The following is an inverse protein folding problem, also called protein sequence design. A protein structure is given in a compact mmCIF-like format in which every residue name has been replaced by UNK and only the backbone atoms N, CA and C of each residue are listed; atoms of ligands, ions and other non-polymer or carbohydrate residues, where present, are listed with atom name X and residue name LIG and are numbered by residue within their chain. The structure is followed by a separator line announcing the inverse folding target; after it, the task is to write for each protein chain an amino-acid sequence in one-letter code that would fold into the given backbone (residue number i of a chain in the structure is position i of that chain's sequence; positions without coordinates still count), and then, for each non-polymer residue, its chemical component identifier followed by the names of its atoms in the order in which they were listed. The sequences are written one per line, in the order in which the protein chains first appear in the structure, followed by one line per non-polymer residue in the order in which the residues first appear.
data_IF_307331329184
#
_entry.id   IF_307331329184
#
_cell.length_a   1.000
_cell.length_b   1.000
_cell.length_c   1.000
_cell.angle_alpha   90.00
_cell.angle_beta   90.00
_cell.angle_gamma   90.00
#
_symmetry.space_group_name_H-M   'P 1'
#
loop_
_entity.id
_entity.type
_entity.pdbx_description
1 polymer ?
#
# COMPACT_ATOMS: atom_id res chain seq x y z
N UNK A 1 -19.34 14.37 -6.43
CA UNK A 1 -18.01 14.15 -5.73
C UNK A 1 -17.80 15.05 -4.67
N UNK A 2 -17.35 14.13 -3.50
CA UNK A 2 -17.05 14.88 -2.14
C UNK A 2 -16.40 15.84 -2.66
N UNK A 3 -16.56 16.87 -1.85
CA UNK A 3 -16.02 18.21 -1.72
C UNK A 3 -15.22 18.45 -0.04
N UNK A 4 -13.84 18.91 0.14
CA UNK A 4 -13.48 18.52 1.10
C UNK A 4 -13.14 19.87 1.27
N UNK A 5 -13.67 20.86 2.11
CA UNK A 5 -13.22 22.26 2.74
C UNK A 5 -12.37 22.32 3.56
N UNK A 6 -11.03 22.78 4.11
CA UNK A 6 -10.03 23.47 5.45
C UNK A 6 -10.76 25.02 5.16
N UNK A 7 -11.02 25.05 6.51
CA UNK A 7 -11.14 26.50 6.99
C UNK A 7 -9.92 26.44 7.81
N UNK A 8 -9.49 28.24 8.16
CA UNK A 8 -8.63 28.46 8.85
C UNK A 8 -7.37 27.88 8.80
N UNK A 9 -6.87 27.74 7.26
CA UNK A 9 -5.41 27.20 6.82
C UNK A 9 -4.28 28.20 7.41
N UNK A 10 -3.69 27.71 8.32
CA UNK A 10 -2.36 28.57 8.37
C UNK A 10 -1.66 28.97 7.25
N UNK A 11 -1.22 30.35 7.21
CA UNK A 11 -0.63 31.17 6.04
C UNK A 11 0.82 30.76 5.67
N UNK A 12 1.30 30.44 6.52
CA UNK A 12 2.72 29.57 5.87
C UNK A 12 2.18 27.73 5.08
N UNK A 13 1.40 27.68 5.43
CA UNK A 13 0.60 26.33 4.70
C UNK A 13 0.26 26.48 3.53
N UNK A 14 -0.73 27.22 3.57
CA UNK A 14 -1.16 28.08 2.22
C UNK A 14 -0.23 28.59 1.39
N UNK A 15 0.70 29.19 2.12
CA UNK A 15 2.01 30.03 0.76
C UNK A 15 2.67 28.34 0.39
N UNK A 16 2.94 27.33 1.36
CA UNK A 16 3.92 26.17 0.98
C UNK A 16 2.83 25.20 -0.29
N UNK A 17 1.66 25.24 -0.05
CA UNK A 17 0.63 24.68 -1.15
C UNK A 17 0.98 25.25 -2.72
N UNK A 18 0.66 26.57 -2.70
CA UNK A 18 0.36 27.46 -4.01
C UNK A 18 2.11 27.32 -4.10
N UNK A 19 3.14 27.43 -3.72
CA UNK A 19 4.46 27.20 -4.09
C UNK A 19 4.26 25.75 -5.04
N UNK A 20 4.34 24.91 -4.16
CA UNK A 20 4.21 23.14 -4.91
C UNK A 20 3.28 23.52 -6.36
N UNK A 21 2.08 24.06 -5.72
CA UNK A 21 0.96 24.19 -6.96
C UNK A 21 1.54 24.74 -8.05
N UNK A 22 2.35 25.74 -8.04
CA UNK A 22 2.94 26.79 -9.29
C UNK A 22 3.99 25.65 -9.76
N UNK A 23 4.94 25.40 -8.89
CA UNK A 23 6.33 24.51 -9.43
C UNK A 23 5.33 23.06 -10.01
N UNK A 24 4.18 22.44 -10.00
CA UNK A 24 3.60 21.24 -10.66
C UNK A 24 2.71 21.81 -11.45
N UNK A 25 2.59 23.37 -11.85
CA UNK A 25 1.75 23.71 -12.81
C UNK A 25 0.65 23.14 -12.68
N UNK A 26 -0.23 23.13 -11.15
CA UNK A 26 -1.64 22.32 -11.11
C UNK A 26 -2.35 23.61 -10.18
N UNK A 27 -3.40 23.07 -10.18
CA UNK A 27 -4.31 24.42 -9.39
C UNK A 27 -4.30 23.67 -7.37
N UNK A 28 -4.29 24.61 -6.96
CA UNK A 28 -4.14 24.27 -5.52
C UNK A 28 -4.96 23.58 -5.23
N UNK A 29 -6.02 22.99 -5.83
CA UNK A 29 -6.75 21.89 -5.32
C UNK A 29 -6.42 20.85 -5.94
N UNK A 30 -5.94 20.78 -7.07
CA UNK A 30 -4.93 19.14 -7.48
C UNK A 30 -3.41 18.95 -7.04
N UNK A 31 -3.17 20.23 -6.55
CA UNK A 31 -1.66 19.87 -5.58
C UNK A 31 -2.34 19.25 -4.67
N UNK A 32 -3.25 19.74 -3.88
CA UNK A 32 -3.94 19.10 -2.40
C UNK A 32 -4.32 17.66 -2.35
N UNK A 33 -4.79 17.38 -3.64
CA UNK A 33 -5.09 16.23 -4.20
C UNK A 33 -4.07 15.31 -4.39
N UNK A 34 -3.07 15.44 -5.16
CA UNK A 34 -1.65 15.18 -5.36
C UNK A 34 -1.32 14.27 -4.07
N UNK A 35 -0.75 15.56 -3.36
CA UNK A 35 0.03 15.37 -1.94
C UNK A 35 -0.70 14.72 -0.95
N UNK A 36 -2.49 14.57 -0.49
CA UNK A 36 -2.87 13.49 -0.59
C UNK A 36 -3.33 12.12 -0.12
N UNK A 37 -3.02 11.88 -1.95
CA UNK A 37 -2.64 10.70 -2.82
C UNK A 37 -1.39 10.06 -2.36
N UNK A 38 -0.47 10.96 -2.25
CA UNK A 38 0.66 10.54 -2.14
C UNK A 38 1.38 10.35 -0.52
N UNK A 39 0.46 11.02 0.70
CA UNK A 39 0.52 10.77 1.74
C UNK A 39 -0.74 9.42 2.30
N UNK A 40 -1.54 8.91 1.59
CA UNK A 40 -2.20 7.91 1.74
C UNK A 40 -1.70 6.78 0.96
N UNK A 41 -0.46 6.89 0.96
CA UNK A 41 0.24 5.79 -0.03
C UNK A 41 0.09 5.46 -1.33
N UNK A 42 -0.70 5.82 -2.14
CA UNK A 42 -0.75 5.93 -3.87
C UNK A 42 -2.01 5.42 -4.04
N UNK A 43 -2.10 4.57 -5.40
CA UNK A 43 -3.53 4.13 -6.15
C UNK A 43 -3.30 2.51 -5.00
N UNK A 44 -4.41 2.01 -4.22
CA UNK A 44 -4.64 1.00 -3.47
C UNK A 44 -4.41 -0.51 -4.37
N UNK A 45 -4.81 -0.06 -6.07
CA UNK A 45 -4.52 -1.57 -6.26
C UNK A 45 -3.05 -1.50 -6.64
N UNK A 46 -2.27 -0.95 -6.96
CA UNK A 46 -1.11 -0.85 -7.47
C UNK A 46 -0.49 -1.12 -6.10
N UNK A 47 -0.69 -0.63 -5.09
CA UNK A 47 -0.54 -1.41 -3.70
C UNK A 47 -0.43 -2.60 -3.27
N UNK A 48 -1.41 -3.07 -3.42
CA UNK A 48 -2.15 -4.53 -3.73
C UNK A 48 -1.27 -5.38 -4.65
N UNK A 49 -1.07 -4.88 -5.93
CA UNK A 49 -0.39 -5.50 -7.10
C UNK A 49 0.72 -5.49 -6.42
N UNK A 50 1.81 -5.12 -5.99
CA UNK A 50 2.87 -5.11 -5.43
C UNK A 50 3.31 -5.62 -4.02
N UNK A 51 2.19 -6.00 -3.48
CA UNK A 51 2.37 -7.12 -2.41
C UNK A 51 2.14 -7.48 -2.66
N UNK A 52 1.30 -8.69 -3.45
CA UNK A 52 1.15 -9.86 -4.01
C UNK A 52 2.20 -10.06 -5.08
N UNK A 53 2.92 -9.64 -5.92
CA UNK A 53 4.24 -10.04 -6.36
C UNK A 53 4.88 -10.16 -5.67
N UNK A 54 5.56 -9.52 -4.42
CA UNK A 54 6.61 -10.17 -3.14
C UNK A 54 6.01 -10.84 -2.63
N UNK A 55 4.81 -11.10 -2.67
CA UNK A 55 4.75 -12.49 -2.06
C UNK A 55 5.06 -13.90 -2.91
N UNK A 56 4.71 -13.51 -3.85
CA UNK A 56 4.70 -14.43 -5.33
C UNK A 56 6.10 -15.15 -5.28
N UNK A 57 6.85 -13.37 -5.89
CA UNK A 57 8.45 -14.30 -5.88
C UNK A 57 8.99 -14.54 -4.78
N UNK A 58 8.74 -14.34 -3.24
CA UNK A 58 9.30 -15.16 -2.14
C UNK A 58 8.81 -16.73 -1.68
N UNK A 59 7.98 -16.92 -2.77
CA UNK A 59 7.68 -18.05 -2.81
C UNK A 59 8.24 -18.83 -3.81
N UNK A 60 8.14 -18.63 -4.99
CA UNK A 60 8.89 -18.80 -6.15
C UNK A 60 10.66 -19.45 -5.73
N UNK A 61 11.24 -18.34 -5.16
CA UNK A 61 12.06 -18.54 -4.54
C UNK A 61 12.41 -19.26 -3.63
N UNK A 62 11.08 -20.19 -2.92
CA UNK A 62 11.88 -21.34 -1.29
C UNK A 62 12.10 -22.11 -1.91
N UNK A 63 12.96 -23.36 -1.63
CA UNK A 63 13.14 -24.45 -2.04
C UNK A 63 11.64 -25.01 -1.72
N UNK A 64 10.97 -26.32 -2.49
CA UNK A 64 10.10 -27.24 -1.69
C UNK A 64 10.13 -27.06 -0.80
N UNK A 65 9.17 -27.08 0.43
CA UNK A 65 9.46 -28.24 1.69
C UNK A 65 9.52 -29.42 1.20
N UNK A 66 10.60 -29.66 1.94
CA UNK A 66 10.79 -31.23 1.93
C UNK A 66 10.00 -31.27 3.19
N UNK A 67 8.66 -32.27 3.16
CA UNK A 67 8.14 -32.51 4.42
C UNK A 67 8.82 -33.75 4.70
N UNK A 68 9.49 -34.44 5.74
CA UNK A 68 10.12 -35.57 6.11
C UNK A 68 9.45 -36.47 6.65
N UNK A 69 7.78 -36.11 6.91
CA UNK A 69 6.92 -37.45 6.86
C UNK A 69 5.85 -37.23 6.22
N UNK A 70 5.49 -38.08 5.76
CA UNK A 70 4.11 -38.31 5.24
C UNK A 70 2.74 -38.29 5.62
N UNK A 71 1.64 -37.03 5.03
CA UNK A 71 0.27 -36.77 5.63
C UNK A 71 -0.36 -37.78 6.47
N UNK A 72 -0.25 -39.15 5.71
CA UNK A 72 -0.46 -40.24 6.31
C UNK A 72 0.08 -40.84 8.02
N UNK A 73 1.85 -40.69 7.63
CA UNK A 73 2.15 -40.72 9.22
C UNK A 73 1.62 -40.03 10.29
N UNK A 74 1.60 -38.63 9.91
CA UNK A 74 0.51 -37.50 10.86
C UNK A 74 -0.33 -37.71 11.37
N UNK A 75 -1.45 -38.32 10.50
CA UNK A 75 -2.92 -38.84 10.97
C UNK A 75 -2.89 -39.88 11.72
N UNK A 76 -1.93 -40.74 11.62
CA UNK A 76 -2.00 -42.33 12.13
C UNK A 76 -1.34 -42.11 13.69
N UNK A 77 -0.27 -41.04 13.61
CA UNK A 77 0.17 -40.37 15.04
C UNK A 77 -1.11 -39.63 16.12
N UNK A 78 -1.29 -38.81 15.63
CA UNK A 78 -2.75 -38.35 15.63
C UNK A 78 -3.74 -39.30 16.27
N UNK A 79 -3.60 -40.27 15.81
CA UNK A 79 -4.85 -41.64 15.79
C UNK A 79 -4.53 -42.48 17.75
N UNK A 80 -3.10 -42.45 17.27
CA UNK A 80 -2.41 -43.70 18.07
C UNK A 80 -2.46 -42.55 20.06
N UNK A 81 -2.73 -41.42 19.64
CA UNK A 81 -2.97 -40.89 20.90
C UNK A 81 -4.04 -40.78 21.79
#
# INVERSE_FOLDING_TARGET
MPSLQIRDLPEPLHRLLQRRAREHKRSLSQQALADLEVLSGGDPRQRRQQALERIEQRWRQRSPLQWSELPEALIRADRER
#
